data_IF_754118781450
#
_entry.id   IF_754118781450
#
_cell.length_a   1.000
_cell.length_b   1.000
_cell.length_c   1.000
_cell.angle_alpha   90.00
_cell.angle_beta   90.00
_cell.angle_gamma   90.00
#
_symmetry.space_group_name_H-M   'P 1'
#
loop_
_entity.id
_entity.type
_entity.pdbx_description
1 polymer ?
#
# COMPACT_ATOMS: atom_id res chain seq x y z
N UNK A 1 -14.50 7.15 9.67
CA UNK A 1 -12.95 6.77 10.18
C UNK A 1 -12.15 6.74 8.82
N UNK A 2 -10.90 7.23 8.89
CA UNK A 2 -9.85 7.26 7.95
C UNK A 2 -9.08 6.31 7.37
N UNK A 3 -8.34 5.92 6.69
CA UNK A 3 -7.32 5.05 6.24
C UNK A 3 -6.38 4.56 7.17
N UNK A 4 -5.94 5.71 7.62
CA UNK A 4 -5.28 5.71 9.40
C UNK A 4 -5.43 4.49 10.03
N UNK A 5 -6.87 4.31 10.22
CA UNK A 5 -7.15 3.46 10.93
C UNK A 5 -7.35 2.06 10.78
N UNK A 6 -6.87 1.56 9.32
CA UNK A 6 -6.94 0.41 8.77
C UNK A 6 -5.49 0.46 9.38
N UNK A 7 -4.25 0.89 8.88
CA UNK A 7 -3.19 0.89 8.78
C UNK A 7 -2.11 0.05 10.01
N UNK A 8 -3.03 0.57 11.21
CA UNK A 8 -2.89 -0.05 12.67
C UNK A 8 -3.17 -0.86 12.84
N UNK A 9 -3.78 -1.66 12.15
CA UNK A 9 -5.03 -3.19 12.19
C UNK A 9 -3.87 -4.06 11.87
N UNK A 10 -3.32 -3.75 10.75
CA UNK A 10 -2.18 -4.82 9.81
C UNK A 10 -1.31 -5.36 11.11
N UNK A 11 -0.83 -4.60 12.15
CA UNK A 11 -0.03 -5.03 13.13
C UNK A 11 -0.54 -5.86 14.18
N UNK A 12 -1.44 -6.21 14.21
CA UNK A 12 -2.69 -6.83 15.52
C UNK A 12 -4.13 -8.14 15.12
N UNK A 13 -4.27 -8.27 14.08
CA UNK A 13 -5.38 -9.22 13.74
C UNK A 13 -4.86 -10.12 12.84
N UNK A 14 -4.97 -11.49 14.13
CA UNK A 14 -5.10 -13.24 14.01
C UNK A 14 -7.10 -13.09 13.86
N UNK A 15 -7.41 -13.59 12.77
CA UNK A 15 -8.50 -14.11 12.79
C UNK A 15 -9.81 -13.11 12.54
N UNK A 16 -10.55 -13.96 11.56
CA UNK A 16 -11.46 -13.29 10.88
C UNK A 16 -12.67 -13.14 12.11
N UNK A 17 -13.29 -12.49 12.31
CA UNK A 17 -14.72 -12.17 13.00
C UNK A 17 -15.30 -10.90 12.65
N UNK A 18 -14.73 -10.31 11.69
CA UNK A 18 -16.02 -9.16 10.97
C UNK A 18 -16.47 -8.96 9.61
N UNK A 19 -17.37 -9.08 8.85
CA UNK A 19 -18.12 -9.40 8.34
C UNK A 19 -17.52 -8.36 7.43
N UNK A 20 -16.77 -8.09 6.40
CA UNK A 20 -16.29 -7.34 5.45
C UNK A 20 -17.25 -7.52 3.96
N UNK A 21 -18.54 -7.51 4.38
CA UNK A 21 -20.17 -7.76 3.15
C UNK A 21 -19.82 -6.52 2.39
N UNK A 22 -19.19 -5.69 2.15
CA UNK A 22 -19.16 -4.04 1.65
C UNK A 22 -17.65 -3.68 1.11
N UNK A 23 -17.70 -3.86 -0.12
CA UNK A 23 -16.34 -3.39 -0.73
C UNK A 23 -15.72 -2.79 0.36
N UNK A 24 -14.59 -3.26 0.47
CA UNK A 24 -13.12 -2.02 1.11
C UNK A 24 -13.05 -1.54 0.26
N UNK A 25 -12.75 -0.03 0.67
CA UNK A 25 -12.79 0.47 -0.60
C UNK A 25 -11.11 0.89 -0.53
N UNK A 26 -10.90 1.28 -1.67
CA UNK A 26 -9.54 1.10 -2.30
C UNK A 26 -8.98 1.99 -1.29
N UNK A 27 -7.65 2.36 -1.17
CA UNK A 27 -6.63 2.61 -0.34
C UNK A 27 -7.05 4.26 -0.36
N UNK A 28 -6.89 5.58 0.08
CA UNK A 28 -6.81 6.12 0.54
C UNK A 28 -5.28 7.06 -0.99
N UNK A 29 -4.98 8.11 -1.68
CA UNK A 29 -4.26 8.04 -2.70
C UNK A 29 -3.39 8.39 -2.16
N UNK A 30 -3.61 9.73 -0.83
CA UNK A 30 -2.15 10.29 -0.29
C UNK A 30 -1.45 9.02 0.36
N UNK A 31 -2.15 7.58 0.76
CA UNK A 31 -1.15 6.77 1.39
C UNK A 31 -0.75 6.04 0.50
N UNK A 32 -1.27 5.88 -0.69
CA UNK A 32 -0.29 4.68 -1.89
C UNK A 32 0.92 5.87 -2.15
N UNK A 33 0.67 7.10 -2.96
CA UNK A 33 1.67 8.17 -2.90
C UNK A 33 2.98 7.62 -1.74
N UNK A 34 2.26 7.91 -0.31
CA UNK A 34 3.27 7.82 0.81
C UNK A 34 4.14 6.96 1.11
N UNK A 35 3.65 5.76 0.61
CA UNK A 35 4.51 4.18 0.65
C UNK A 35 5.29 4.25 -0.56
N UNK A 36 4.84 4.26 -1.64
CA UNK A 36 5.45 4.61 -3.22
C UNK A 36 6.82 5.31 -2.33
N UNK A 37 6.94 6.55 -2.07
CA UNK A 37 7.86 7.54 -1.47
C UNK A 37 8.64 6.57 -0.45
N UNK A 38 8.21 5.93 0.27
CA UNK A 38 9.13 4.86 1.11
C UNK A 38 9.66 3.63 0.37
N UNK A 39 9.08 3.48 -0.34
CA UNK A 39 9.81 2.67 -1.29
C UNK A 39 10.91 3.32 -2.61
N UNK A 40 11.30 4.67 -2.47
CA UNK A 40 12.12 5.65 -3.14
C UNK A 40 11.42 6.11 -4.44
N UNK A 41 10.44 5.66 -4.43
CA UNK A 41 9.82 5.83 -5.89
C UNK A 41 8.47 7.15 -5.51
N UNK A 42 9.13 8.39 -6.36
CA UNK A 42 7.53 9.47 -6.44
C UNK A 42 6.66 9.05 -7.68
N UNK A 43 5.62 9.23 -6.86
CA UNK A 43 4.08 9.34 -7.53
C UNK A 43 3.67 11.05 -7.67
N UNK A 44 3.91 11.52 -8.98
CA UNK A 44 3.12 12.96 -9.14
C UNK A 44 1.67 12.43 -8.87
N UNK A 45 1.10 13.96 -8.69
CA UNK A 45 -0.55 14.39 -8.26
C UNK A 45 -1.11 13.94 -9.22
N UNK A 46 -1.59 13.57 -10.35
CA UNK A 46 -2.46 12.81 -11.42
C UNK A 46 -2.68 11.26 -10.78
N UNK A 47 -3.59 11.38 -10.64
CA UNK A 47 -4.25 9.56 -10.65
C UNK A 47 -4.15 9.12 -11.49
N UNK A 48 -4.07 8.98 -13.03
CA UNK A 48 -3.26 8.37 -13.76
C UNK A 48 -1.75 7.50 -13.84
N UNK A 49 -0.87 8.57 -12.82
CA UNK A 49 0.41 8.14 -12.94
C UNK A 49 0.11 6.90 -11.29
N UNK A 50 -0.37 7.70 -10.42
CA UNK A 50 -0.74 6.78 -9.45
C UNK A 50 -1.45 4.74 -9.78
N UNK A 51 -2.08 5.45 -10.60
CA UNK A 51 -3.01 3.98 -11.44
C UNK A 51 -1.71 3.55 -12.08
N UNK A 52 -0.61 3.99 -12.83
CA UNK A 52 0.34 3.10 -13.12
C UNK A 52 1.39 2.69 -12.51
N UNK A 53 1.73 3.46 -11.39
CA UNK A 53 2.68 3.21 -10.35
C UNK A 53 1.93 1.54 -9.51
N UNK A 54 0.36 1.28 -9.43
CA UNK A 54 0.22 0.69 -9.11
C UNK A 54 0.66 -1.00 -9.82
N UNK A 55 -0.50 -0.70 -10.92
CA UNK A 55 -0.13 -1.33 -11.94
C UNK A 55 1.32 -2.40 -12.37
N UNK A 56 2.11 -0.99 -12.22
CA UNK A 56 3.73 -1.49 -12.23
C UNK A 56 4.03 -2.38 -10.55
N UNK A 57 3.82 -1.92 -9.94
CA UNK A 57 3.58 -3.02 -8.59
C UNK A 57 3.14 -4.28 -8.59
N UNK A 58 1.73 -4.24 -9.17
CA UNK A 58 1.36 -5.29 -9.10
C UNK A 58 1.93 -6.35 -9.89
N UNK A 59 2.01 -5.93 -11.03
CA UNK A 59 3.18 -7.20 -12.17
C UNK A 59 4.33 -7.34 -11.21
N UNK A 60 5.12 -6.57 -10.83
CA UNK A 60 6.40 -6.85 -10.12
C UNK A 60 6.25 -8.05 -8.60
N UNK A 61 4.88 -7.85 -8.14
CA UNK A 61 4.75 -8.44 -6.66
C UNK A 61 3.73 -9.84 -7.19
N UNK A 62 3.39 -9.89 -9.02
CA UNK A 62 2.65 -11.17 -8.95
C UNK A 62 1.30 -11.33 -8.94
N UNK A 63 0.69 -10.06 -8.68
CA UNK A 63 -0.59 -9.36 -8.19
C UNK A 63 -1.37 -9.89 -9.67
N UNK A 64 -2.98 -9.32 -9.25
CA UNK A 64 -3.58 -9.28 -11.01
C UNK A 64 -3.38 -7.59 -11.03
N UNK A 65 -3.29 -7.26 -12.76
CA UNK A 65 -2.80 -5.97 -12.92
C UNK A 65 -4.28 -5.00 -13.29
N UNK A 66 -5.21 -4.67 -12.15
CA UNK A 66 -6.18 -3.94 -12.23
C UNK A 66 -6.22 -2.78 -12.28
N UNK A 67 -4.90 -1.73 -11.50
CA UNK A 67 -4.57 -0.82 -11.39
C UNK A 67 -4.95 -0.40 -10.07
N UNK A 68 -5.47 -1.05 -9.05
CA UNK A 68 -6.66 -0.79 -8.15
C UNK A 68 -5.78 -1.43 -6.51
N UNK A 69 -5.39 -0.32 -6.18
CA UNK A 69 -4.96 -0.74 -4.91
C UNK A 69 -5.78 -1.21 -3.42
N UNK A 70 -6.50 -2.82 -3.81
CA UNK A 70 -7.16 -3.84 -3.13
C UNK A 70 -6.28 -3.75 -1.84
N UNK A 71 -7.09 -4.77 -0.66
CA UNK A 71 -6.10 -5.11 0.52
C UNK A 71 -4.86 -5.96 0.03
N UNK A 72 -5.30 -6.81 -0.52
CA UNK A 72 -3.71 -7.36 -1.12
C UNK A 72 -2.49 -6.61 -1.61
N UNK A 73 -2.86 -5.74 -2.28
CA UNK A 73 -1.75 -5.13 -3.28
C UNK A 73 -1.96 -4.01 -1.98
N UNK A 74 -2.21 -3.41 -1.23
CA UNK A 74 -2.13 -2.59 0.04
C UNK A 74 -1.07 -3.49 1.07
N UNK A 75 -1.36 -4.48 1.51
CA UNK A 75 -0.46 -5.41 2.28
C UNK A 75 0.80 -5.48 1.96
N UNK A 76 1.29 -5.86 1.05
CA UNK A 76 2.56 -6.03 0.27
C UNK A 76 3.23 -4.49 0.00
N UNK A 77 2.49 -3.36 -0.37
CA UNK A 77 3.02 -2.12 -1.13
C UNK A 77 3.92 -1.73 0.78
N UNK A 78 3.41 -1.82 1.62
CA UNK A 78 3.05 -1.16 3.17
C UNK A 78 4.26 -2.24 3.75
N UNK A 79 4.27 -3.40 3.24
CA UNK A 79 5.66 -4.55 4.12
C UNK A 79 6.52 -3.85 3.17
N UNK A 80 6.62 -3.69 2.28
CA UNK A 80 8.03 -3.26 1.42
C UNK A 80 8.17 -2.06 1.92
N UNK A 81 7.65 -0.97 1.30
CA UNK A 81 8.04 -0.05 2.18
C UNK A 81 8.33 0.11 3.53
N UNK A 82 8.12 -0.71 4.49
CA UNK A 82 8.45 -0.76 5.39
C UNK A 82 9.86 -1.52 5.68
N UNK A 83 10.18 -2.21 4.68
CA UNK A 83 11.39 -3.09 4.69
C UNK A 83 12.48 -1.99 3.95
N UNK A 84 12.51 -1.14 3.03
CA UNK A 84 12.72 -0.43 2.60
C UNK A 84 13.41 0.82 3.46
N UNK A 85 12.47 1.31 4.13
CA UNK A 85 13.08 2.17 5.22
C UNK A 85 13.81 2.18 6.01
N UNK A 86 13.08 0.35 6.70
CA UNK A 86 14.31 0.03 7.57
C UNK A 86 15.90 0.26 7.15
N UNK A 87 16.17 -0.44 5.74
CA UNK A 87 17.54 -0.65 4.98
C UNK A 87 18.14 1.08 5.25
N UNK A 88 16.95 1.70 4.72
CA UNK A 88 17.45 3.14 4.67
C UNK A 88 18.18 3.77 6.05
N UNK A 89 17.06 3.23 7.11
CA UNK A 89 17.65 3.83 8.52
C UNK A 89 18.85 3.42 8.76
N UNK A 90 19.19 1.91 8.81
CA UNK A 90 20.71 1.64 8.60
C UNK A 90 21.91 1.73 8.07
N UNK A 91 21.68 2.22 6.74
CA UNK A 91 22.70 3.11 6.38
C UNK A 91 22.99 4.15 6.81
N UNK A 92 22.14 4.96 7.19
CA UNK A 92 22.09 6.64 7.46
C UNK A 92 22.91 6.74 9.39
N UNK A 93 23.27 5.56 9.75
CA UNK A 93 23.92 5.23 11.11
C UNK A 93 25.53 5.20 10.97
#
# INVERSE_FOLDING_TARGET
MSARGMLSLVGNAVGGLIGWSESVPPAEPEVLRALFTDLGVRVGPDEAELTEAVRYFQTRAGLPVDGEAGPRTVHLLARYAAEAREINLIQAA
#
